data_IF_465638047842
#
_entry.id   IF_465638047842
#
_cell.length_a   1.000
_cell.length_b   1.000
_cell.length_c   1.000
_cell.angle_alpha   90.00
_cell.angle_beta   90.00
_cell.angle_gamma   90.00
#
_symmetry.space_group_name_H-M   'P 1'
#
loop_
_entity.id
_entity.type
_entity.pdbx_description
1 polymer ?
#
# COMPACT_ATOMS: atom_id res chain seq x y z
N UNK A 1 5.75 17.92 3.90
CA UNK A 1 4.47 17.48 4.52
C UNK A 1 4.25 15.98 4.06
N UNK A 2 4.48 15.51 1.76
CA UNK A 2 4.39 14.32 2.19
C UNK A 2 5.23 13.22 3.26
N UNK A 3 6.45 13.60 3.55
CA UNK A 3 7.84 12.06 4.21
C UNK A 3 6.92 12.34 5.44
N UNK A 4 6.35 13.22 6.22
CA UNK A 4 5.76 13.18 7.43
C UNK A 4 4.74 12.40 7.31
N UNK A 5 3.78 12.43 6.31
CA UNK A 5 2.77 11.70 5.94
C UNK A 5 3.17 9.83 5.86
N UNK A 6 4.13 9.57 4.72
CA UNK A 6 4.49 8.43 4.75
C UNK A 6 5.48 8.05 5.59
N UNK A 7 6.02 8.47 6.79
CA UNK A 7 6.69 8.16 8.40
C UNK A 7 5.39 8.14 8.75
N UNK A 8 4.76 8.93 9.48
CA UNK A 8 3.35 8.34 10.32
C UNK A 8 2.61 7.39 10.07
N UNK A 9 2.28 6.93 8.50
CA UNK A 9 1.76 5.51 7.77
C UNK A 9 2.74 4.39 8.17
N UNK A 10 4.46 4.27 8.19
CA UNK A 10 5.00 3.57 8.36
C UNK A 10 5.30 2.89 9.67
N UNK A 11 4.98 4.21 10.65
CA UNK A 11 4.93 3.51 11.95
C UNK A 11 4.11 2.88 12.55
N UNK A 12 2.20 3.42 11.83
CA UNK A 12 1.15 2.83 12.14
C UNK A 12 1.26 1.56 11.43
N UNK A 13 1.93 1.30 10.48
CA UNK A 13 1.38 -0.10 10.17
C UNK A 13 2.61 -1.21 10.77
N UNK A 14 3.69 -0.69 11.21
CA UNK A 14 4.54 -1.41 11.88
C UNK A 14 4.10 -1.31 13.20
N UNK A 15 3.07 -0.57 13.67
CA UNK A 15 2.56 -0.82 15.51
C UNK A 15 1.43 -1.18 15.34
N UNK A 16 0.73 -0.55 16.00
CA UNK A 16 -0.70 -1.33 15.68
C UNK A 16 -1.78 -1.85 15.17
N UNK A 17 -1.64 -1.46 13.89
CA UNK A 17 -2.26 -1.63 12.85
C UNK A 17 -1.49 -2.82 12.26
N UNK A 18 -0.18 -3.80 12.91
CA UNK A 18 0.13 -4.61 11.78
C UNK A 18 -0.91 -6.26 12.37
N UNK A 19 -1.53 -6.05 13.04
CA UNK A 19 -2.41 -7.38 13.70
C UNK A 19 -3.95 -7.02 12.87
N UNK A 20 -4.30 -6.05 12.31
CA UNK A 20 -5.84 -5.23 11.38
C UNK A 20 -5.77 -6.47 10.55
N UNK A 21 -7.10 -7.38 10.45
CA UNK A 21 -7.10 -8.12 9.14
C UNK A 21 -7.31 -7.39 7.90
N UNK A 22 -7.93 -6.46 7.58
CA UNK A 22 -7.47 -5.46 6.69
C UNK A 22 -6.39 -4.67 6.01
N UNK A 23 -5.45 -4.54 7.13
CA UNK A 23 -4.19 -4.07 6.77
C UNK A 23 -3.27 -5.12 6.59
N UNK A 24 -3.62 -6.42 7.06
CA UNK A 24 -2.81 -7.65 6.43
C UNK A 24 -3.35 -8.01 5.45
N UNK A 25 -4.24 -7.96 4.67
CA UNK A 25 -5.03 -8.15 3.12
C UNK A 25 -4.29 -7.32 2.52
N UNK A 26 -4.11 -6.07 2.56
CA UNK A 26 -4.06 -4.87 1.54
C UNK A 26 -2.52 -4.81 1.34
N UNK A 27 -1.71 -5.32 2.75
CA UNK A 27 0.06 -5.34 2.57
C UNK A 27 -0.10 -6.40 1.98
N UNK A 28 -0.49 -7.76 2.04
CA UNK A 28 0.12 -9.19 1.12
C UNK A 28 -0.20 -8.82 0.23
N UNK A 29 -1.83 -7.65 -0.43
CA UNK A 29 -1.69 -8.18 -1.97
C UNK A 29 -0.82 -7.08 -2.26
N UNK A 30 -0.76 -5.50 -1.70
CA UNK A 30 0.41 -4.62 -2.47
C UNK A 30 2.07 -4.45 -2.12
N UNK A 31 2.17 -5.42 -1.62
CA UNK A 31 3.34 -5.36 -1.15
C UNK A 31 4.01 -3.80 -0.88
N UNK A 32 5.17 -3.66 -1.02
CA UNK A 32 6.30 -2.10 -0.93
C UNK A 32 6.92 -1.84 -1.84
N UNK A 33 6.65 -0.79 -1.56
CA UNK A 33 8.34 -0.26 -3.19
C UNK A 33 9.45 -0.26 -2.81
N UNK A 34 10.04 -0.08 -3.10
CA UNK A 34 11.81 -0.22 -2.90
C UNK A 34 12.08 0.82 -1.59
N UNK A 35 12.02 2.12 -1.82
CA UNK A 35 11.36 3.37 -0.97
C UNK A 35 10.97 3.36 0.24
N UNK A 36 9.52 2.80 0.18
CA UNK A 36 8.90 2.59 1.36
C UNK A 36 9.68 1.18 1.89
N UNK A 37 9.82 0.18 1.48
CA UNK A 37 10.83 -1.19 2.28
C UNK A 37 12.05 -0.72 3.03
N UNK A 38 12.71 0.36 2.43
CA UNK A 38 13.82 0.48 2.92
C UNK A 38 13.51 1.55 4.19
N UNK A 39 12.14 2.54 4.18
CA UNK A 39 11.91 3.14 5.57
C UNK A 39 10.84 2.01 6.89
N UNK A 40 10.55 0.99 6.18
CA UNK A 40 10.37 0.14 6.98
C UNK A 40 11.61 -0.65 7.97
N UNK A 41 12.28 -0.65 6.74
CA UNK A 41 13.63 -1.82 7.33
C UNK A 41 14.19 -0.70 8.46
N UNK A 42 14.28 1.35 8.16
CA UNK A 42 15.10 1.53 9.44
C UNK A 42 14.20 1.88 10.42
N UNK A 43 12.93 1.40 10.39
CA UNK A 43 12.09 0.78 11.83
C UNK A 43 12.71 -0.17 12.56
N UNK A 44 12.62 -0.12 14.07
CA UNK A 44 13.20 -0.77 15.17
C UNK A 44 12.25 -1.95 15.48
N UNK A 45 11.50 -2.57 14.28
CA UNK A 45 10.45 -3.81 14.70
C UNK A 45 10.74 -4.64 13.27
N UNK A 46 11.90 -5.61 13.31
CA UNK A 46 12.09 -6.49 12.05
C UNK A 46 11.31 -7.59 12.44
N UNK A 47 10.88 -8.05 13.31
CA UNK A 47 9.77 -9.25 13.53
C UNK A 47 8.30 -9.06 12.49
N UNK A 48 7.71 -7.49 12.56
CA UNK A 48 6.62 -7.31 12.15
C UNK A 48 6.92 -7.20 10.66
N UNK A 49 7.96 -6.67 10.50
CA UNK A 49 8.21 -6.38 9.00
C UNK A 49 8.39 -7.81 8.21
N UNK A 50 8.89 -8.65 8.65
CA UNK A 50 9.56 -10.12 8.16
C UNK A 50 8.12 -11.07 8.03
N UNK A 51 7.47 -11.08 9.04
CA UNK A 51 6.28 -11.40 8.84
C UNK A 51 5.03 -10.85 7.60
N UNK A 52 4.78 -9.36 7.64
CA UNK A 52 4.56 -9.21 6.34
C UNK A 52 4.91 -9.43 5.19
N UNK A 53 5.95 -9.27 5.02
CA UNK A 53 7.00 -9.82 3.60
C UNK A 53 6.96 -11.29 3.48
N UNK A 54 6.48 -12.20 4.80
CA UNK A 54 6.46 -13.61 4.12
C UNK A 54 5.55 -13.67 4.31
N UNK A 55 3.96 -13.20 4.59
CA UNK A 55 2.76 -13.44 4.14
C UNK A 55 2.21 -12.65 2.89
N UNK A 56 3.22 -11.65 1.97
CA UNK A 56 2.81 -11.15 0.91
C UNK A 56 3.38 -11.67 -0.31
N UNK A 57 4.48 -12.89 -0.06
CA UNK A 57 5.07 -13.24 -0.54
C UNK A 57 4.69 -14.95 -0.92
N UNK A 58 3.70 -15.62 0.25
CA UNK A 58 3.12 -16.88 0.08
C UNK A 58 1.60 -15.97 -0.76
N UNK A 59 1.18 -14.76 -0.89
CA UNK A 59 0.36 -14.43 -1.38
C UNK A 59 0.58 -14.13 -2.64
N UNK A 60 1.35 -13.86 -3.27
CA UNK A 60 2.05 -14.46 -4.58
C UNK A 60 2.38 -15.17 -5.11
N UNK A 61 3.08 -16.47 -4.15
CA UNK A 61 2.98 -17.56 -4.64
C UNK A 61 1.44 -18.00 -5.11
N UNK A 62 0.64 -18.19 -4.14
CA UNK A 62 -0.71 -18.98 -4.80
C UNK A 62 -1.09 -17.92 -6.40
N UNK A 63 -1.11 -16.54 -5.92
CA UNK A 63 -1.79 -16.18 -7.57
C UNK A 63 -0.91 -16.40 -8.95
N UNK A 64 0.37 -16.37 -8.25
CA UNK A 64 1.50 -16.52 -10.13
C UNK A 64 1.66 -17.88 -10.21
N UNK A 65 2.00 -18.57 -9.34
CA UNK A 65 2.44 -20.04 -9.39
C UNK A 65 1.92 -20.90 -9.30
N UNK A 66 0.77 -21.02 -8.34
CA UNK A 66 0.18 -22.00 -8.27
C UNK A 66 -1.50 -22.29 -8.79
N UNK A 67 -2.26 -21.17 -9.44
CA UNK A 67 -3.17 -20.73 -10.20
C UNK A 67 -2.70 -21.44 -11.69
N UNK A 68 -2.50 -22.78 -11.44
CA UNK A 68 -3.07 -23.48 -13.15
C UNK A 68 -4.03 -23.14 -13.53
N UNK A 69 -4.41 -22.09 -14.36
CA UNK A 69 -5.48 -21.96 -15.46
C UNK A 69 -5.26 -22.81 -16.52
N UNK A 70 -5.83 -23.89 -16.55
CA UNK A 70 -5.77 -24.73 -18.20
C UNK A 70 -6.01 -23.58 -19.23
N UNK A 71 -6.10 -22.50 -19.21
CA UNK A 71 -6.59 -21.35 -20.06
C UNK A 71 -5.46 -20.19 -20.17
N UNK A 72 -5.21 -20.47 -19.07
CA UNK A 72 -3.70 -19.18 -18.79
C UNK A 72 -2.84 -18.76 -20.23
N UNK A 73 -2.65 -17.92 -20.44
CA UNK A 73 -1.70 -17.12 -21.99
C UNK A 73 -0.09 -17.56 -21.22
N UNK A 74 0.23 -18.08 -22.17
CA UNK A 74 1.78 -18.51 -22.18
C UNK A 74 2.84 -16.95 -21.48
N UNK A 75 2.24 -16.02 -21.72
CA UNK A 75 2.87 -14.73 -21.13
C UNK A 75 2.12 -14.07 -19.41
N UNK A 76 0.86 -14.85 -19.35
CA UNK A 76 0.71 -14.32 -18.14
C UNK A 76 1.20 -14.15 -16.60
N UNK A 77 2.23 -14.89 -16.79
CA UNK A 77 2.45 -15.81 -15.18
C UNK A 77 3.85 -14.09 -15.13
N UNK A 78 5.14 -14.14 -16.51
CA UNK A 78 6.05 -13.23 -16.92
C UNK A 78 5.08 -11.59 -16.30
N UNK A 79 4.02 -11.48 -17.10
CA UNK A 79 3.37 -9.75 -17.29
C UNK A 79 2.10 -9.69 -15.61
N UNK A 80 1.93 -10.62 -14.56
CA UNK A 80 1.84 -10.69 -13.41
C UNK A 80 2.91 -10.26 -12.41
N UNK A 81 4.09 -11.12 -12.84
CA UNK A 81 5.41 -10.98 -12.26
C UNK A 81 5.75 -9.50 -12.21
N UNK A 82 5.98 -8.65 -13.68
CA UNK A 82 6.12 -7.64 -13.94
C UNK A 82 5.50 -6.31 -13.02
N UNK A 83 4.42 -6.91 -12.71
CA UNK A 83 3.47 -5.86 -12.25
C UNK A 83 3.91 -5.66 -10.58
N UNK A 84 4.14 -6.31 -9.91
CA UNK A 84 4.38 -6.77 -8.58
C UNK A 84 4.98 -5.53 -8.21
N UNK A 85 6.31 -5.13 -8.65
CA UNK A 85 6.85 -3.92 -8.38
C UNK A 85 5.91 -2.73 -8.49
N UNK A 86 5.23 -2.42 -9.22
CA UNK A 86 4.32 -1.31 -9.41
C UNK A 86 3.55 -1.01 -8.44
N UNK A 87 3.28 -1.70 -7.49
CA UNK A 87 2.17 -1.66 -6.56
C UNK A 87 2.97 -1.38 -4.82
N UNK A 88 2.07 -0.51 -4.19
CA UNK A 88 2.84 -0.60 -2.65
C UNK A 88 1.57 0.34 -1.50
N UNK A 89 1.70 -0.59 -0.63
CA UNK A 89 0.68 0.08 0.56
C UNK A 89 0.80 1.18 0.87
N UNK A 90 1.88 1.50 1.10
CA UNK A 90 2.16 3.34 1.79
C UNK A 90 1.97 4.23 0.58
N UNK A 91 2.17 3.94 -0.48
CA UNK A 91 1.89 4.77 -1.99
C UNK A 91 0.75 5.15 -1.74
N UNK A 92 -0.33 3.67 -2.02
CA UNK A 92 -1.49 3.71 -2.03
C UNK A 92 -2.39 4.66 -0.55
N UNK A 93 -1.95 4.64 0.52
CA UNK A 93 -2.25 5.26 1.49
C UNK A 93 -2.27 6.79 1.69
N UNK A 94 -1.34 7.04 0.91
CA UNK A 94 -1.07 8.34 0.99
C UNK A 94 -1.64 9.21 -0.35
N UNK A 95 -1.83 8.28 -1.42
CA UNK A 95 -2.54 8.80 -2.40
C UNK A 95 -4.00 8.89 -1.75
N UNK A 96 -4.94 7.91 -1.58
CA UNK A 96 -5.89 8.03 -0.82
C UNK A 96 -6.04 9.36 -0.26
N UNK A 97 -5.49 9.58 0.88
CA UNK A 97 -5.91 11.00 1.27
C UNK A 97 -5.63 11.91 1.00
N UNK A 98 -4.46 12.01 0.34
CA UNK A 98 -4.27 13.39 -1.16
C UNK A 98 -5.55 13.77 -2.37
N UNK A 99 -6.51 12.44 -2.25
CA UNK A 99 -7.57 12.54 -3.13
C UNK A 99 -8.85 13.20 -2.40
N UNK A 100 -8.39 12.41 -1.09
CA UNK A 100 -10.00 12.86 -0.15
C UNK A 100 -10.14 14.39 0.55
N UNK A 101 -8.53 14.99 0.66
CA UNK A 101 -8.55 15.93 1.10
C UNK A 101 -8.77 16.95 0.16
N UNK A 102 -8.10 17.13 -1.43
CA UNK A 102 -8.46 17.37 -2.35
C UNK A 102 -9.72 17.69 -2.55
N UNK A 103 -11.05 16.55 -2.42
CA UNK A 103 -12.47 16.48 -2.98
C UNK A 103 -13.02 17.52 -1.89
N UNK A 104 -12.44 17.03 -0.66
CA UNK A 104 -12.66 18.26 0.55
C UNK A 104 -12.67 19.96 0.40
N UNK A 105 -11.46 19.88 0.25
CA UNK A 105 -11.50 21.26 -0.43
C UNK A 105 -11.89 22.01 -1.39
N UNK A 106 -12.08 20.98 -2.44
CA UNK A 106 -13.29 21.58 -4.02
C UNK A 106 -14.57 21.68 -3.17
N UNK A 107 -15.09 20.88 -2.60
CA UNK A 107 -16.50 20.43 -1.76
C UNK A 107 -16.72 21.96 -1.08
N UNK A 108 -16.00 22.20 -0.53
CA UNK A 108 -15.49 23.32 0.72
C UNK A 108 -15.92 24.79 -0.08
N UNK A 109 -14.86 24.64 -1.16
CA UNK A 109 -14.44 25.68 -2.02
C UNK A 109 -16.28 26.13 -3.16
N UNK A 110 -17.10 25.21 -3.39
CA UNK A 110 -17.63 25.47 -4.20
C UNK A 110 -19.10 25.62 -3.85
N UNK A 111 -19.09 25.14 -2.19
CA UNK A 111 -20.46 25.22 -1.37
C UNK A 111 -20.32 26.12 -0.18
N UNK A 112 -19.38 26.70 -0.23
CA UNK A 112 -19.28 27.60 1.48
C UNK A 112 -18.83 29.06 1.23
N UNK A 113 -18.97 30.17 0.58
CA UNK A 113 -18.60 31.13 0.51
C UNK A 113 -17.57 31.53 1.16
N UNK A 114 -17.74 31.85 2.55
CA UNK A 114 -16.98 32.06 3.38
C UNK A 114 -15.63 31.19 3.09
N UNK A 115 -15.17 29.88 2.94
CA UNK A 115 -13.80 29.24 2.51
C UNK A 115 -13.56 30.08 1.19
N UNK A 116 -14.63 30.35 0.56
CA UNK A 116 -14.24 30.63 -0.79
C UNK A 116 -13.18 32.31 -1.37
N UNK A 117 -13.41 32.93 -0.54
CA UNK A 117 -12.90 34.01 0.17
C UNK A 117 -12.20 34.57 1.49
N UNK A 118 -11.49 32.70 1.81
CA UNK A 118 -10.69 32.94 2.80
C UNK A 118 -9.04 32.83 2.33
#
# INVERSE_FOLDING_TARGET
MRDTVEEHICEYIMGAAMMEPDVRQDTNRLGFCFTHYQQLMMQNNRLSLGLMLNSHLEELRGNIFEKKGLFAPKDAKAKKAGAIGDTCFVCSKVQWGIDHMLETVFTMFAKDGKFKNL
#
